data_IF_853473796938
#
_entry.id   IF_853473796938
#
_cell.length_a   1.000
_cell.length_b   1.000
_cell.length_c   1.000
_cell.angle_alpha   90.00
_cell.angle_beta   90.00
_cell.angle_gamma   90.00
#
_symmetry.space_group_name_H-M   'P 1'
#
loop_
_entity.id
_entity.type
_entity.pdbx_description
1 polymer ?
#
# COMPACT_ATOMS: atom_id res chain seq x y z
N UNK A 1 -27.99 38.78 -29.50
CA UNK A 1 -26.79 38.53 -28.64
C UNK A 1 -27.27 38.62 -26.92
N UNK A 2 -28.48 38.35 -26.45
CA UNK A 2 -28.04 37.95 -25.23
C UNK A 2 -28.59 36.66 -24.97
N UNK A 3 -29.29 35.71 -25.95
CA UNK A 3 -29.59 34.34 -25.52
C UNK A 3 -28.27 33.77 -25.86
N UNK A 4 -26.99 33.61 -26.43
CA UNK A 4 -25.88 32.76 -26.54
C UNK A 4 -25.15 32.98 -24.57
N UNK A 5 -25.00 34.13 -24.66
CA UNK A 5 -24.84 34.21 -23.45
C UNK A 5 -24.85 33.34 -21.78
N UNK A 6 -26.58 33.59 -22.20
CA UNK A 6 -27.15 32.77 -20.85
C UNK A 6 -27.01 31.32 -21.04
N UNK A 7 -26.65 30.89 -22.09
CA UNK A 7 -26.20 29.28 -22.47
C UNK A 7 -24.68 28.97 -22.51
N UNK A 8 -24.02 29.80 -22.31
CA UNK A 8 -22.36 29.89 -22.00
C UNK A 8 -22.27 29.77 -20.61
N UNK A 9 -22.96 30.66 -20.14
CA UNK A 9 -22.87 30.02 -18.11
C UNK A 9 -23.81 29.14 -17.96
N UNK A 10 -24.64 28.44 -18.26
CA UNK A 10 -25.20 27.32 -17.83
C UNK A 10 -24.18 25.93 -18.17
N UNK A 11 -23.71 26.06 -19.19
CA UNK A 11 -22.60 25.22 -19.84
C UNK A 11 -21.57 25.26 -19.22
N UNK A 12 -20.49 26.29 -19.02
CA UNK A 12 -19.68 26.68 -17.80
C UNK A 12 -20.21 25.75 -16.18
N UNK A 13 -21.20 26.42 -15.42
CA UNK A 13 -22.12 25.53 -14.49
C UNK A 13 -21.54 23.91 -14.39
N UNK A 14 -22.68 23.16 -15.87
CA UNK A 14 -22.22 22.42 -15.95
C UNK A 14 -20.59 21.15 -16.11
N UNK A 15 -20.11 22.03 -16.35
CA UNK A 15 -18.71 21.34 -16.10
C UNK A 15 -17.70 21.30 -14.79
N UNK A 16 -18.36 22.10 -14.04
CA UNK A 16 -17.73 22.29 -12.83
C UNK A 16 -18.01 21.42 -11.51
N UNK A 17 -18.32 19.70 -11.86
CA UNK A 17 -18.20 18.53 -11.03
C UNK A 17 -16.73 18.56 -10.61
N UNK A 18 -16.61 18.66 -8.87
CA UNK A 18 -15.00 18.17 -9.03
C UNK A 18 -14.65 16.54 -9.57
N UNK A 19 -13.99 16.65 -10.33
CA UNK A 19 -13.21 14.96 -10.31
C UNK A 19 -12.77 14.77 -9.16
N UNK A 20 -13.55 14.20 -8.23
CA UNK A 20 -12.93 13.23 -7.15
C UNK A 20 -12.02 12.76 -7.61
N UNK A 21 -10.69 13.34 -7.61
CA UNK A 21 -9.46 12.33 -7.77
C UNK A 21 -8.97 11.78 -6.38
N UNK A 22 -9.25 9.85 -7.02
CA UNK A 22 -8.91 9.00 -6.30
C UNK A 22 -7.93 9.43 -4.82
N UNK A 23 -8.05 9.74 -3.55
CA UNK A 23 -6.73 10.24 -2.86
C UNK A 23 -7.12 9.05 -1.92
N UNK A 24 -5.86 8.30 -1.75
CA UNK A 24 -5.72 7.33 -0.70
C UNK A 24 -5.50 8.20 1.04
N UNK A 25 -6.59 7.33 1.47
CA UNK A 25 -6.53 8.05 3.26
C UNK A 25 -6.09 7.63 3.63
N UNK A 26 -5.04 8.13 4.94
CA UNK A 26 -4.00 7.83 5.30
C UNK A 26 -4.44 7.08 6.97
N UNK A 27 -3.45 6.01 6.59
CA UNK A 27 -3.71 5.33 8.40
C UNK A 27 -2.25 5.85 9.13
N UNK A 28 -2.92 5.76 10.62
CA UNK A 28 -1.68 5.98 11.12
C UNK A 28 -0.97 4.63 12.09
N UNK A 29 0.23 4.61 11.88
CA UNK A 29 0.99 3.04 12.03
C UNK A 29 1.36 3.48 13.64
N UNK A 30 0.96 3.13 14.84
CA UNK A 30 1.26 3.03 16.01
C UNK A 30 2.31 2.22 16.42
N UNK A 31 3.36 2.29 17.47
CA UNK A 31 4.27 1.48 17.87
C UNK A 31 4.02 -0.02 18.14
N UNK A 32 2.93 0.01 18.57
CA UNK A 32 2.63 -1.44 19.09
C UNK A 32 2.08 -2.32 17.73
N UNK A 33 2.08 -1.99 16.50
CA UNK A 33 1.61 -1.98 15.06
C UNK A 33 0.09 -1.69 15.19
N UNK A 34 -0.98 -1.63 15.74
CA UNK A 34 -2.29 -0.67 15.58
C UNK A 34 -2.35 0.35 14.21
N UNK A 35 -3.55 0.21 13.47
CA UNK A 35 -3.39 0.96 12.52
C UNK A 35 -4.92 1.94 12.99
N UNK A 36 -4.38 3.12 13.65
CA UNK A 36 -5.47 4.02 13.76
C UNK A 36 -5.92 4.85 12.44
N UNK A 37 -7.49 4.80 12.36
CA UNK A 37 -7.86 5.65 11.55
C UNK A 37 -8.60 4.38 10.50
N UNK A 38 -8.46 3.03 10.47
CA UNK A 38 -9.43 2.18 9.67
C UNK A 38 -10.55 2.14 9.67
N UNK A 39 -11.15 1.91 9.29
CA UNK A 39 -12.95 1.74 8.68
C UNK A 39 -13.53 0.70 9.84
N UNK A 40 -14.13 1.37 10.36
CA UNK A 40 -14.85 -0.06 11.67
C UNK A 40 -15.05 -1.52 11.02
N UNK A 41 -15.90 -0.77 9.97
CA UNK A 41 -16.13 -2.08 9.21
C UNK A 41 -15.33 -3.11 8.85
N UNK A 42 -14.20 -3.08 8.58
CA UNK A 42 -13.26 -3.86 8.44
C UNK A 42 -11.99 -4.08 9.63
N UNK A 43 -11.67 -3.25 10.52
CA UNK A 43 -11.43 -3.37 11.74
C UNK A 43 -11.51 -4.20 12.54
N UNK A 44 -11.26 -4.72 13.66
CA UNK A 44 -9.80 -3.89 14.07
C UNK A 44 -8.78 -4.23 13.25
N UNK A 45 -7.36 -3.23 12.84
CA UNK A 45 -6.19 -3.74 12.08
C UNK A 45 -4.85 -3.53 12.55
N UNK A 46 -4.11 -4.38 11.89
CA UNK A 46 -2.00 -3.88 12.35
C UNK A 46 -1.72 -4.15 11.28
N UNK A 47 -0.26 -3.46 11.78
CA UNK A 47 0.74 -3.84 10.41
C UNK A 47 1.82 -3.70 11.59
N UNK A 48 2.70 -5.32 11.45
CA UNK A 48 3.78 -5.13 12.32
C UNK A 48 5.42 -5.53 11.15
N UNK A 49 5.82 -4.61 11.28
CA UNK A 49 7.68 -4.84 10.52
C UNK A 49 8.28 -5.27 10.97
N UNK A 50 9.23 -5.95 11.12
CA UNK A 50 10.41 -6.87 11.64
C UNK A 50 11.62 -6.62 10.95
N UNK A 51 12.60 -6.01 11.52
CA UNK A 51 13.43 -5.12 10.71
C UNK A 51 14.77 -6.78 10.95
N UNK A 52 16.06 -6.51 10.23
CA UNK A 52 16.92 -7.34 10.77
C UNK A 52 17.82 -6.55 11.85
N UNK A 53 18.97 -6.93 12.25
CA UNK A 53 19.89 -6.51 13.05
C UNK A 53 20.85 -5.49 12.29
N UNK A 54 21.38 -4.36 12.60
CA UNK A 54 21.64 -3.52 11.82
C UNK A 54 23.05 -3.70 11.35
N UNK A 55 23.52 -4.59 10.97
CA UNK A 55 25.08 -4.91 10.81
C UNK A 55 24.78 -5.20 8.46
N UNK A 56 23.33 -4.74 8.41
CA UNK A 56 23.21 -4.68 7.14
C UNK A 56 23.36 -3.83 6.23
N UNK A 57 24.71 -3.78 5.09
CA UNK A 57 24.64 -3.00 4.11
C UNK A 57 23.37 -1.96 3.76
N UNK A 58 23.75 -0.33 3.54
CA UNK A 58 22.87 -0.07 3.05
C UNK A 58 22.17 0.05 1.60
N UNK A 59 22.53 -1.09 0.69
CA UNK A 59 22.45 -1.88 -0.62
C UNK A 59 21.53 -3.03 -0.23
N UNK A 60 21.56 -3.41 1.33
CA UNK A 60 20.58 -5.24 1.26
C UNK A 60 19.28 -5.31 1.91
N UNK A 61 18.18 -5.76 1.36
CA UNK A 61 16.99 -5.89 1.92
C UNK A 61 17.48 -6.07 3.88
N UNK A 62 16.46 -4.87 4.26
CA UNK A 62 16.54 -5.24 5.95
C UNK A 62 14.98 -5.35 6.29
N UNK A 63 14.24 -5.99 5.74
CA UNK A 63 12.98 -6.14 6.04
C UNK A 63 13.23 -7.98 6.55
N UNK A 64 13.44 -8.32 7.71
CA UNK A 64 13.15 -9.83 8.29
C UNK A 64 11.57 -10.40 7.46
N UNK A 65 10.41 -9.41 8.33
CA UNK A 65 9.06 -10.02 8.07
C UNK A 65 8.01 -8.84 8.11
N UNK A 66 6.94 -9.22 7.65
CA UNK A 66 6.00 -8.07 7.54
C UNK A 66 4.45 -8.73 7.48
N UNK A 67 4.03 -8.48 9.00
CA UNK A 67 2.62 -9.06 9.07
C UNK A 67 1.24 -8.38 8.90
N UNK A 68 0.76 -8.18 7.99
CA UNK A 68 -0.58 -7.98 7.94
C UNK A 68 -1.97 -8.55 8.55
N UNK A 69 -2.90 -7.62 9.42
CA UNK A 69 -3.63 -7.91 9.91
C UNK A 69 -4.92 -7.29 10.14
N UNK A 70 -5.89 -8.17 9.83
CA UNK A 70 -7.23 -7.34 9.43
C UNK A 70 -8.26 -8.02 9.92
N UNK A 71 -9.16 -7.76 11.01
CA UNK A 71 -10.18 -8.54 11.88
C UNK A 71 -9.76 -10.15 12.34
N UNK A 72 -10.13 -10.91 11.90
CA UNK A 72 -9.51 -12.40 11.95
C UNK A 72 -8.53 -12.93 11.24
N UNK A 73 -8.18 -12.28 9.98
CA UNK A 73 -7.33 -12.53 9.36
C UNK A 73 -5.83 -12.22 9.39
N UNK A 74 -4.99 -12.66 9.23
CA UNK A 74 -3.23 -12.77 8.88
C UNK A 74 -2.32 -12.98 7.93
N UNK A 75 -2.02 -12.35 6.93
CA UNK A 75 -1.43 -12.32 5.82
C UNK A 75 0.36 -12.22 6.81
N UNK A 76 1.01 -13.42 6.39
CA UNK A 76 2.56 -12.88 6.28
C UNK A 76 3.34 -12.91 5.09
N UNK A 77 3.88 -11.97 4.37
CA UNK A 77 4.34 -11.72 3.65
C UNK A 77 5.76 -13.06 3.34
N UNK A 78 5.84 -13.58 2.63
CA UNK A 78 6.70 -14.58 2.22
C UNK A 78 8.65 -14.14 2.12
N UNK A 79 9.48 -14.97 2.45
CA UNK A 79 10.69 -14.36 2.16
C UNK A 79 11.52 -13.74 0.96
N UNK A 80 10.79 -14.22 0.09
CA UNK A 80 10.92 -14.01 -1.56
C UNK A 80 10.58 -12.54 -1.99
N UNK A 81 9.59 -11.86 -0.91
CA UNK A 81 8.70 -10.50 -0.74
C UNK A 81 9.94 -9.42 0.09
N UNK A 82 9.73 -9.78 0.85
CA UNK A 82 10.27 -9.31 2.32
C UNK A 82 11.84 -8.88 2.28
N UNK A 83 12.03 -9.88 1.77
CA UNK A 83 14.17 -10.08 0.81
C UNK A 83 14.24 -8.87 -0.41
N UNK A 84 12.83 -8.41 -0.75
CA UNK A 84 12.75 -6.84 -1.85
C UNK A 84 12.88 -5.26 -0.95
N UNK A 85 12.51 -5.26 0.51
CA UNK A 85 12.66 -4.04 1.13
C UNK A 85 13.37 -3.76 1.57
N UNK A 86 14.03 -2.65 1.46
CA UNK A 86 15.36 -1.72 2.33
C UNK A 86 15.10 -0.99 3.35
N UNK A 87 13.89 -0.74 3.40
CA UNK A 87 13.45 0.05 4.72
C UNK A 87 13.75 -0.69 6.09
N UNK A 88 14.85 0.24 6.79
CA UNK A 88 15.47 -0.01 8.36
C UNK A 88 14.89 0.60 9.09
N UNK A 89 13.77 1.51 9.33
CA UNK A 89 12.89 2.20 10.04
C UNK A 89 11.43 2.32 10.06
N UNK A 90 10.40 2.22 11.00
CA UNK A 90 9.04 2.34 10.96
C UNK A 90 9.10 3.44 10.23
N UNK A 91 9.49 4.65 10.16
CA UNK A 91 8.95 6.12 9.44
C UNK A 91 9.48 5.76 7.87
N UNK A 92 9.96 4.96 7.87
CA UNK A 92 9.84 4.80 6.24
C UNK A 92 8.81 3.72 5.44
N UNK A 93 7.55 3.56 6.49
CA UNK A 93 6.77 2.17 6.06
C UNK A 93 5.39 3.65 6.14
N UNK A 94 4.43 3.68 5.61
CA UNK A 94 3.72 4.30 4.79
C UNK A 94 2.10 3.22 4.96
N UNK A 95 1.07 4.07 5.74
CA UNK A 95 -0.31 3.26 5.50
C UNK A 95 -1.25 4.14 4.89
N UNK A 96 -2.16 4.05 4.17
CA UNK A 96 -3.02 4.62 3.50
C UNK A 96 -4.22 3.35 2.87
N UNK A 97 -5.14 3.98 2.57
CA UNK A 97 -6.31 3.06 1.76
C UNK A 97 -7.33 3.59 1.12
N UNK A 98 -8.75 3.21 0.40
CA UNK A 98 -9.82 3.98 -0.39
C UNK A 98 -10.71 2.71 0.09
N UNK A 99 -11.33 3.29 0.51
CA UNK A 99 -13.26 2.64 1.04
C UNK A 99 -14.38 3.37 1.11
N UNK A 100 -14.35 4.91 0.20
CA UNK A 100 -15.51 5.12 0.05
C UNK A 100 -15.86 5.86 -0.95
N UNK A 101 -15.84 5.08 -2.47
CA UNK A 101 -16.35 4.79 -3.40
C UNK A 101 -17.01 3.62 -3.70
N UNK A 102 -17.79 3.29 -4.81
CA UNK A 102 -17.99 2.11 -5.21
C UNK A 102 -17.09 1.21 -5.53
N UNK A 103 -17.16 -0.33 -5.17
CA UNK A 103 -15.97 -1.46 -5.51
C UNK A 103 -16.15 -1.19 -7.08
N UNK A 104 -15.46 -0.96 -7.61
CA UNK A 104 -15.44 -1.10 -9.60
C UNK A 104 -14.83 -2.72 -9.38
N UNK A 105 -15.20 -3.33 -10.62
CA UNK A 105 -14.47 -4.23 -11.19
C UNK A 105 -13.54 -4.13 -10.92
N UNK A 106 -12.76 -5.82 -10.37
CA UNK A 106 -11.38 -5.68 -10.12
C UNK A 106 -10.52 -4.72 -9.16
N UNK A 107 -11.32 -3.51 -8.54
CA UNK A 107 -10.27 -2.85 -7.52
C UNK A 107 -11.06 -2.86 -6.29
N UNK A 108 -11.07 -4.12 -5.22
CA UNK A 108 -11.66 -4.10 -4.05
C UNK A 108 -11.46 -2.80 -3.21
N UNK A 109 -12.40 -2.49 -2.24
CA UNK A 109 -11.41 -1.64 -0.95
C UNK A 109 -9.96 -1.99 -0.24
N UNK A 110 -9.30 -1.20 -0.53
CA UNK A 110 -7.97 -1.70 -0.20
C UNK A 110 -7.11 -0.98 0.54
N UNK A 111 -5.83 -1.45 1.65
CA UNK A 111 -4.92 -0.87 2.43
C UNK A 111 -4.17 -0.97 1.26
N UNK A 112 -3.21 -0.26 1.00
CA UNK A 112 -1.74 0.52 0.28
C UNK A 112 -0.97 0.24 1.74
N UNK A 113 0.25 -0.11 1.46
CA UNK A 113 1.84 -0.08 2.25
C UNK A 113 2.73 -0.08 1.63
N UNK A 114 3.33 1.03 1.91
CA UNK A 114 4.20 1.76 1.28
C UNK A 114 5.68 1.88 1.80
N UNK A 115 6.75 0.95 1.20
CA UNK A 115 7.70 0.69 1.96
C UNK A 115 9.35 1.33 1.03
N UNK A 116 9.30 2.58 1.68
CA UNK A 116 10.38 3.44 1.11
C UNK A 116 11.94 3.40 0.96
N UNK A 117 12.85 3.12 0.44
CA UNK A 117 13.83 2.69 0.49
C UNK A 117 14.67 4.40 1.43
N UNK A 118 15.46 3.99 2.31
CA UNK A 118 16.04 5.36 2.55
C UNK A 118 16.66 6.11 1.93
N UNK A 119 17.42 7.47 2.13
CA UNK A 119 17.89 8.37 1.35
C UNK A 119 18.66 8.06 0.03
N UNK A 120 18.41 7.64 -0.78
CA UNK A 120 19.37 7.01 -1.93
C UNK A 120 20.59 8.00 -2.19
N UNK A 121 21.63 7.84 -2.57
CA UNK A 121 22.71 8.39 -3.49
C UNK A 121 22.03 9.41 -4.24
N UNK A 122 22.74 10.73 -4.46
CA UNK A 122 21.57 11.76 -5.16
C UNK A 122 21.39 11.56 -6.69
N UNK A 123 21.31 10.49 -7.32
CA UNK A 123 20.98 10.30 -8.40
C UNK A 123 20.12 9.58 -9.07
N UNK A 124 19.02 9.02 -7.40
CA UNK A 124 17.80 9.00 -7.10
C UNK A 124 17.20 9.94 -6.06
N UNK A 125 15.68 10.02 -6.64
CA UNK A 125 14.76 10.85 -5.79
C UNK A 125 14.12 9.86 -4.84
N UNK A 126 13.72 8.79 -5.24
CA UNK A 126 12.99 7.97 -3.83
C UNK A 126 13.02 6.65 -4.80
N UNK A 127 13.53 5.22 -4.07
CA UNK A 127 12.45 4.25 -4.79
C UNK A 127 11.97 3.38 -3.61
N UNK A 128 11.32 2.66 -3.77
CA UNK A 128 10.40 1.85 -3.04
C UNK A 128 9.26 0.87 -3.36
N UNK A 129 8.52 0.36 -2.41
CA UNK A 129 7.43 -1.12 -2.92
C UNK A 129 6.59 -0.54 -2.24
N UNK A 130 5.02 -0.60 -3.34
CA UNK A 130 3.95 -0.75 -2.65
C UNK A 130 3.44 -1.83 -2.68
N UNK A 131 2.53 -2.19 -1.78
CA UNK A 131 1.99 -3.04 -1.35
C UNK A 131 0.49 -2.96 -1.41
N UNK A 132 -0.74 -3.75 -2.56
CA UNK A 132 -1.89 -3.66 -2.48
C UNK A 132 -2.53 -4.66 -1.46
N UNK A 133 -3.50 -4.18 -0.21
CA UNK A 133 -4.09 -5.42 0.06
C UNK A 133 -5.55 -5.52 0.25
N UNK A 134 -6.27 -6.08 -0.27
CA UNK A 134 -7.80 -6.41 0.01
C UNK A 134 -8.18 -6.23 1.15
N UNK A 135 -9.06 -5.32 1.31
CA UNK A 135 -9.54 -5.10 2.89
C UNK A 135 -10.76 -6.16 3.53
N UNK A 136 -10.98 -6.35 2.87
CA UNK A 136 -11.97 -7.45 3.46
C UNK A 136 -11.58 -9.11 3.44
N UNK A 137 -10.55 -9.37 2.54
CA UNK A 137 -9.88 -10.53 2.77
C UNK A 137 -8.27 -10.67 3.36
N UNK A 138 -7.63 -9.32 3.53
CA UNK A 138 -6.28 -9.83 3.69
C UNK A 138 -5.00 -9.90 2.72
N UNK A 139 -5.94 -10.36 1.34
CA UNK A 139 -5.35 -10.63 0.55
C UNK A 139 -4.33 -10.09 -0.28
N UNK A 140 -2.96 -10.08 -0.19
CA UNK A 140 -2.37 -9.53 -1.24
C UNK A 140 -3.03 -9.60 -3.07
N UNK A 141 -3.02 -8.34 -3.61
CA UNK A 141 -3.64 -7.88 -4.61
C UNK A 141 -2.83 -7.44 -5.29
N UNK A 142 -1.46 -6.62 -5.11
CA UNK A 142 -0.66 -5.79 -6.26
C UNK A 142 0.69 -6.12 -5.61
N UNK A 143 1.93 -5.95 -5.65
CA UNK A 143 3.08 -5.51 -5.28
C UNK A 143 3.80 -4.45 -6.65
N UNK A 144 4.20 -3.49 -6.21
CA UNK A 144 4.70 -2.81 -7.61
C UNK A 144 5.99 -2.14 -6.74
N UNK A 145 6.77 -1.74 -7.63
CA UNK A 145 8.23 -0.80 -7.67
C UNK A 145 7.81 0.29 -8.13
N UNK A 146 8.40 1.74 -6.81
CA UNK A 146 8.30 2.97 -7.28
C UNK A 146 9.28 3.12 -7.22
N UNK A 147 9.68 4.31 -8.03
CA UNK A 147 10.54 4.48 -8.96
C UNK A 147 10.25 6.06 -9.20
N UNK A 148 11.26 7.19 -8.07
CA UNK A 148 11.50 8.65 -8.67
C UNK A 148 12.51 8.98 -9.27
N UNK A 149 12.39 9.42 -10.92
CA UNK A 149 13.75 10.10 -11.50
C UNK A 149 13.82 11.28 -11.22
N UNK A 150 12.31 12.04 -10.60
CA UNK A 150 12.56 13.33 -10.33
C UNK A 150 11.62 13.51 -9.71
N UNK A 151 11.26 14.69 -8.99
CA UNK A 151 10.02 14.90 -7.44
C UNK A 151 8.76 14.84 -8.06
N UNK A 152 9.01 15.03 -9.40
CA UNK A 152 7.30 15.39 -10.48
C UNK A 152 6.80 14.42 -10.88
N UNK A 153 7.71 12.87 -11.10
CA UNK A 153 7.31 12.16 -12.05
C UNK A 153 7.82 10.50 -11.13
N UNK A 154 6.23 10.17 -10.30
CA UNK A 154 6.57 8.27 -9.85
C UNK A 154 6.01 7.50 -11.29
N UNK A 155 6.88 6.88 -11.40
CA UNK A 155 6.70 5.43 -12.18
C UNK A 155 6.03 4.53 -11.23
N UNK A 156 5.48 4.06 -11.26
CA UNK A 156 5.16 2.66 -10.60
C UNK A 156 4.87 0.87 -12.12
N UNK A 157 5.61 0.48 -10.93
CA UNK A 157 5.64 -0.96 -12.04
C UNK A 157 5.50 -2.21 -11.57
N UNK A 158 4.27 -2.84 -12.04
CA UNK A 158 4.22 -3.97 -11.37
C UNK A 158 4.58 -5.22 -11.37
N UNK A 159 5.29 -5.74 -10.33
CA UNK A 159 5.90 -6.98 -9.84
C UNK A 159 5.20 -8.42 -10.48
N UNK A 160 6.34 -9.25 -11.23
CA UNK A 160 5.92 -10.76 -11.56
C UNK A 160 5.89 -11.27 -10.29
N UNK A 161 5.15 -11.40 -8.68
CA UNK A 161 5.34 -12.01 -8.17
C UNK A 161 5.72 -13.63 -8.17
N UNK A 162 4.68 -14.13 -9.23
CA UNK A 162 4.67 -15.65 -9.23
C UNK A 162 6.01 -16.27 -9.88
N UNK A 163 6.73 -15.26 -10.48
CA UNK A 163 8.06 -15.47 -11.14
C UNK A 163 9.09 -15.09 -10.45
N UNK A 164 8.66 -13.77 -9.25
CA UNK A 164 9.78 -13.82 -8.22
C UNK A 164 9.98 -15.05 -6.79
N UNK A 165 8.94 -15.21 -6.83
CA UNK A 165 8.35 -15.96 -5.69
C UNK A 165 8.35 -17.92 -5.83
N UNK A 166 8.91 -18.05 -7.31
CA UNK A 166 8.59 -19.34 -7.62
C UNK A 166 9.34 -20.52 -6.89
N UNK A 167 8.23 -21.30 -5.97
CA UNK A 167 7.97 -22.76 -5.31
C UNK A 167 7.75 -22.44 -3.87
N UNK A 168 7.35 -20.81 -3.78
CA UNK A 168 6.30 -20.85 -2.70
C UNK A 168 5.06 -20.17 -3.18
N UNK A 169 3.76 -20.88 -2.50
CA UNK A 169 2.36 -20.26 -2.70
C UNK A 169 2.34 -19.04 -2.31
N UNK A 170 1.79 -17.94 -3.20
CA UNK A 170 1.35 -16.93 -2.54
C UNK A 170 0.71 -16.97 -1.17
N UNK A 171 1.02 -16.02 -0.19
CA UNK A 171 0.43 -15.46 0.97
C UNK A 171 -0.89 -15.44 1.14
N UNK A 172 -1.58 -16.86 1.56
CA UNK A 172 -3.13 -16.88 1.59
C UNK A 172 -3.42 -16.30 2.99
N UNK A 173 -4.33 -15.55 3.37
CA UNK A 173 -4.71 -15.08 4.45
C UNK A 173 -4.95 -16.46 5.73
N UNK A 174 -4.60 -16.42 6.44
CA UNK A 174 -5.16 -17.79 7.52
C UNK A 174 -5.88 -16.80 8.71
N UNK A 175 -7.10 -17.78 9.41
CA UNK A 175 -7.28 -17.09 9.88
C UNK A 175 -6.47 -17.07 11.32
N UNK A 176 -6.97 -16.26 12.03
CA UNK A 176 -5.37 -15.69 13.31
C UNK A 176 -6.64 -16.37 14.42
N UNK A 177 -6.47 -17.75 14.82
CA UNK A 177 -6.75 -18.47 15.70
C UNK A 177 -7.20 -20.09 15.49
N UNK A 178 -6.91 -20.93 14.71
CA UNK A 178 -7.25 -22.22 14.82
C UNK A 178 -5.42 -22.53 16.48
N UNK A 179 -6.39 -23.03 17.58
CA UNK A 179 -5.14 -23.56 18.43
C UNK A 179 -4.26 -24.85 17.79
N UNK A 180 -3.45 -25.25 17.71
CA UNK A 180 -2.86 -26.55 17.16
C UNK A 180 -3.58 -27.24 18.49
N UNK A 181 -3.62 -28.31 18.25
CA UNK A 181 -4.20 -29.71 19.06
C UNK A 181 -2.85 -29.98 19.59
#
# INVERSE_FOLDING_TARGET
>A
MLSIRRWLLAATLLLAMPAFAHEDTPFRLERDGALTGFPEEFGPASLRVGFKASDASYDAPNVASVVLRIRDREVRLPSCLTGLLRSSDISQVRVAGSWYHEEMEGLPYYVNISFDDGPLPSTYWVSGYELLFDMRTARLLQMQVRIARDPRTVQLLPLDIAALCRGDTLPEPVQAGTPRP
#
